data_IF_956242294239
#
_entry.id   IF_956242294239
#
_cell.length_a   1.000
_cell.length_b   1.000
_cell.length_c   1.000
_cell.angle_alpha   90.00
_cell.angle_beta   90.00
_cell.angle_gamma   90.00
#
_symmetry.space_group_name_H-M   'P 1'
#
loop_
_entity.id
_entity.type
_entity.pdbx_description
1 polymer ?
#
# COMPACT_ATOMS: atom_id res chain seq x y z
N UNK A 1 -13.93 20.85 7.41
CA UNK A 1 -14.83 19.93 8.39
C UNK A 1 -15.50 19.10 7.67
N UNK A 2 -15.25 17.58 7.34
CA UNK A 2 -15.67 16.92 6.49
C UNK A 2 -16.54 15.95 7.50
N UNK A 3 -17.87 15.77 7.32
CA UNK A 3 -18.68 14.95 8.20
C UNK A 3 -19.60 13.84 7.48
N UNK A 4 -19.37 12.49 8.05
CA UNK A 4 -19.97 11.24 7.18
C UNK A 4 -21.52 10.99 8.30
N UNK A 5 -21.99 10.67 8.24
CA UNK A 5 -23.05 9.62 8.94
C UNK A 5 -24.22 8.73 8.55
N UNK A 6 -24.00 7.73 9.48
CA UNK A 6 -24.57 6.18 8.82
C UNK A 6 -24.68 6.03 7.23
N UNK A 7 -23.41 6.21 7.12
CA UNK A 7 -23.36 6.32 5.38
C UNK A 7 -23.15 4.58 4.99
N UNK A 8 -23.79 4.24 4.00
CA UNK A 8 -23.99 2.82 3.83
C UNK A 8 -24.76 2.81 2.38
N UNK A 9 -23.81 1.41 1.81
CA UNK A 9 -23.99 1.34 -0.03
C UNK A 9 -24.06 0.34 0.07
N UNK A 10 -24.63 -0.54 -0.89
CA UNK A 10 -24.06 -1.60 -1.36
C UNK A 10 -24.28 -1.49 -3.57
N UNK A 11 -22.95 -1.73 -3.76
CA UNK A 11 -22.40 -2.10 -4.88
C UNK A 11 -22.27 -3.36 -5.37
N UNK A 12 -23.56 -4.06 -6.27
CA UNK A 12 -22.83 -5.69 -6.58
C UNK A 12 -21.97 -6.25 -5.37
N UNK A 13 -20.57 -6.51 -5.19
CA UNK A 13 -20.49 -7.35 -3.71
C UNK A 13 -19.45 -6.83 -2.81
N UNK A 14 -19.81 -4.87 -3.06
CA UNK A 14 -18.98 -4.01 -2.66
C UNK A 14 -20.41 -3.37 -1.09
N UNK A 15 -19.84 -3.85 -0.24
CA UNK A 15 -20.75 -3.23 0.87
C UNK A 15 -20.09 -2.18 2.11
N UNK A 16 -20.58 -0.76 2.09
CA UNK A 16 -20.39 0.25 2.93
C UNK A 16 -21.27 -0.13 4.07
N UNK A 17 -20.67 -0.60 4.76
CA UNK A 17 -21.33 -0.35 6.42
C UNK A 17 -21.21 0.33 7.54
N UNK A 18 -22.34 1.70 7.12
CA UNK A 18 -22.58 1.99 8.58
C UNK A 18 -21.34 3.09 9.19
N UNK A 19 -20.68 4.01 8.14
CA UNK A 19 -19.93 4.62 8.49
C UNK A 19 -19.88 5.63 8.88
N UNK A 20 -19.65 6.24 9.98
CA UNK A 20 -19.53 7.66 10.44
C UNK A 20 -18.28 7.92 11.19
N UNK A 21 -17.99 9.05 10.64
CA UNK A 21 -16.72 9.78 11.14
C UNK A 21 -16.91 11.41 11.09
N UNK A 22 -16.26 12.08 11.19
CA UNK A 22 -16.40 13.34 11.51
C UNK A 22 -14.75 14.16 11.63
N UNK A 23 -13.86 15.40 10.78
CA UNK A 23 -12.94 15.87 10.78
C UNK A 23 -13.14 17.28 11.14
N UNK A 24 -12.16 17.44 12.50
CA UNK A 24 -12.70 18.25 12.91
C UNK A 24 -11.35 19.62 13.09
N UNK A 25 -10.18 19.29 13.71
CA UNK A 25 -9.50 19.78 14.02
C UNK A 25 -8.17 19.83 13.55
N UNK A 26 -7.92 18.50 12.32
CA UNK A 26 -6.34 17.79 12.45
C UNK A 26 -7.00 18.12 10.90
N UNK A 27 -7.93 18.46 10.24
CA UNK A 27 -8.02 18.54 8.83
C UNK A 27 -6.98 17.26 7.91
N UNK A 28 -7.65 16.18 8.19
CA UNK A 28 -6.57 15.21 8.26
C UNK A 28 -7.14 13.87 8.19
N UNK A 29 -7.71 13.04 7.37
CA UNK A 29 -8.14 11.46 7.79
C UNK A 29 -7.41 10.42 6.91
N UNK A 30 -6.81 9.57 7.58
CA UNK A 30 -6.66 8.45 6.78
C UNK A 30 -7.27 6.90 6.76
N UNK A 31 -7.23 6.57 5.80
CA UNK A 31 -8.63 5.51 5.95
C UNK A 31 -8.22 4.21 5.00
N UNK A 32 -7.53 3.23 5.80
CA UNK A 32 -7.29 2.06 5.20
C UNK A 32 -8.48 1.21 5.29
N UNK A 33 -8.33 0.62 3.53
CA UNK A 33 -9.50 0.11 3.11
C UNK A 33 -8.96 -0.61 1.53
N UNK A 34 -9.89 -1.86 1.24
CA UNK A 34 -9.71 -2.38 -0.30
C UNK A 34 -9.88 -1.24 -1.39
N UNK A 35 -8.81 -1.64 -2.58
CA UNK A 35 -9.40 -0.43 -3.60
C UNK A 35 -10.60 -0.51 -3.88
N UNK A 36 -11.56 -1.45 -4.08
CA UNK A 36 -13.50 -1.30 -4.12
C UNK A 36 -13.83 -0.70 -3.25
N UNK A 37 -13.56 -0.48 -2.12
CA UNK A 37 -14.21 0.47 -0.81
C UNK A 37 -13.78 2.00 -0.95
N UNK A 38 -12.53 2.12 -1.64
CA UNK A 38 -11.57 3.24 -1.97
C UNK A 38 -12.55 3.97 -3.12
N UNK A 39 -12.46 3.08 -3.78
CA UNK A 39 -12.98 3.91 -5.56
C UNK A 39 -14.58 4.24 -5.07
N UNK A 40 -15.33 3.41 -4.53
CA UNK A 40 -17.02 3.68 -4.15
C UNK A 40 -16.90 4.97 -2.86
N UNK A 41 -16.19 4.47 -1.95
CA UNK A 41 -16.00 6.32 -0.77
C UNK A 41 -15.52 7.32 -1.96
N UNK A 42 -15.23 7.21 -1.89
CA UNK A 42 -14.89 8.52 -3.30
C UNK A 42 -15.43 8.93 -4.19
N UNK A 43 -16.22 7.87 -4.91
CA UNK A 43 -17.70 8.25 -5.85
C UNK A 43 -18.71 8.65 -4.91
N UNK A 44 -19.08 8.25 -3.69
CA UNK A 44 -19.60 8.77 -2.84
C UNK A 44 -19.11 10.18 -2.80
N UNK A 45 -18.48 10.58 -1.80
CA UNK A 45 -17.96 11.78 -1.27
C UNK A 45 -17.77 12.70 -2.48
N UNK A 46 -17.81 12.73 -4.04
CA UNK A 46 -17.51 13.29 -4.85
C UNK A 46 -18.70 13.44 -5.87
N UNK A 47 -20.05 13.23 -5.11
CA UNK A 47 -21.88 12.72 -5.78
C UNK A 47 -21.58 12.41 -6.70
N UNK A 48 -20.62 11.13 -7.18
CA UNK A 48 -20.30 10.47 -8.60
C UNK A 48 -21.43 9.04 -8.46
N UNK A 49 -21.76 8.79 -6.99
CA UNK A 49 -22.75 7.58 -6.43
C UNK A 49 -23.39 8.09 -5.44
N UNK A 50 -24.80 7.96 -5.21
CA UNK A 50 -25.55 8.28 -4.27
C UNK A 50 -25.71 7.40 -3.15
N UNK A 51 -25.33 7.66 -1.95
CA UNK A 51 -25.81 6.71 -0.58
C UNK A 51 -27.48 6.12 -0.95
N UNK A 52 -26.97 4.70 -0.50
CA UNK A 52 -28.54 4.42 0.10
C UNK A 52 -28.84 4.77 1.64
N UNK A 53 -28.44 5.04 2.23
CA UNK A 53 -28.38 6.03 3.90
C UNK A 53 -27.49 6.65 3.87
N UNK A 54 -27.69 7.34 5.13
CA UNK A 54 -26.23 8.43 5.29
C UNK A 54 -26.62 9.88 4.40
N UNK A 55 -25.70 10.75 5.18
CA UNK A 55 -25.48 11.52 4.61
C UNK A 55 -23.66 12.16 4.69
N UNK A 56 -23.60 12.79 3.98
CA UNK A 56 -21.89 13.28 3.41
C UNK A 56 -22.28 15.04 3.66
N UNK A 57 -21.35 15.56 4.63
CA UNK A 57 -21.20 17.57 4.50
C UNK A 57 -19.51 17.61 4.68
N UNK A 58 -19.81 18.87 3.82
CA UNK A 58 -18.00 19.31 2.92
C UNK A 58 -18.20 21.12 3.85
N UNK A 59 -17.52 21.37 4.90
CA UNK A 59 -17.99 22.53 5.37
C UNK A 59 -18.83 22.58 5.66
N UNK A 60 -19.98 21.89 6.61
CA UNK A 60 -21.66 22.30 7.18
C UNK A 60 -22.45 22.17 5.56
N UNK A 61 -22.03 22.10 4.21
CA UNK A 61 -22.71 22.00 3.06
C UNK A 61 -22.71 20.59 2.68
N UNK A 62 -24.16 20.22 2.07
CA UNK A 62 -24.46 18.51 1.39
C UNK A 62 -23.06 18.74 0.54
N UNK A 63 -22.55 17.18 0.07
CA UNK A 63 -21.72 17.39 -0.88
C UNK A 63 -21.96 17.33 -1.98
N UNK A 64 -23.22 17.18 -2.60
CA UNK A 64 -23.63 17.93 -3.93
C UNK A 64 -23.55 19.28 -3.89
N UNK A 65 -24.47 19.92 -2.95
CA UNK A 65 -23.86 21.32 -2.85
C UNK A 65 -22.38 21.93 -2.78
N UNK A 66 -21.42 21.59 -2.09
CA UNK A 66 -20.05 21.65 -2.00
C UNK A 66 -19.89 21.32 -3.03
N UNK A 67 -20.01 20.63 -3.85
CA UNK A 67 -18.88 20.25 -5.29
C UNK A 67 -19.11 21.29 -6.40
N UNK A 68 -20.16 21.41 -6.68
CA UNK A 68 -21.11 22.37 -7.45
C UNK A 68 -20.04 23.57 -7.06
N UNK A 69 -20.58 24.05 -6.26
CA UNK A 69 -19.68 25.32 -6.13
C UNK A 69 -18.15 25.66 -6.17
N UNK A 70 -17.40 24.30 -5.64
CA UNK A 70 -15.95 24.66 -5.42
C UNK A 70 -15.32 23.56 -6.06
N UNK A 71 -15.80 23.27 -7.44
CA UNK A 71 -15.12 21.76 -8.03
C UNK A 71 -13.78 22.34 -8.51
N UNK A 72 -13.67 23.70 -8.72
CA UNK A 72 -12.37 24.20 -9.30
C UNK A 72 -11.00 24.17 -7.65
N UNK A 73 -11.66 24.11 -6.70
CA UNK A 73 -10.46 23.96 -5.64
C UNK A 73 -10.97 22.97 -5.11
N UNK A 74 -11.68 21.36 -5.72
CA UNK A 74 -11.58 19.95 -5.16
C UNK A 74 -9.99 19.38 -6.03
N UNK A 75 -9.38 18.83 -5.12
CA UNK A 75 -8.02 18.12 -5.38
C UNK A 75 -8.31 16.13 -5.54
N UNK A 76 -8.26 15.55 -6.31
CA UNK A 76 -8.26 14.56 -6.55
C UNK A 76 -7.10 14.10 -7.03
N UNK A 77 -6.25 13.04 -6.12
CA UNK A 77 -5.50 12.22 -6.96
C UNK A 77 -5.14 10.83 -7.07
N UNK A 78 -5.68 10.20 -8.11
CA UNK A 78 -6.27 8.64 -7.98
C UNK A 78 -5.39 8.00 -8.34
N UNK A 79 -5.81 6.47 -8.31
CA UNK A 79 -4.69 5.31 -7.81
C UNK A 79 -4.29 5.06 -9.29
N UNK A 80 -5.31 4.87 -9.75
CA UNK A 80 -4.70 5.49 -11.33
C UNK A 80 -5.33 6.97 -12.78
N UNK A 81 -4.13 7.18 -13.11
CA UNK A 81 -4.69 8.74 -13.60
C UNK A 81 -4.01 8.23 -15.09
N UNK A 82 -5.32 8.95 -15.72
CA UNK A 82 -5.42 9.00 -17.34
C UNK A 82 -3.87 10.19 -17.62
N UNK A 83 -2.71 10.11 -17.59
CA UNK A 83 -1.69 10.33 -18.26
C UNK A 83 -1.64 11.34 -19.63
N UNK A 84 -1.24 12.42 -20.25
CA UNK A 84 -0.73 12.60 -21.55
C UNK A 84 0.47 11.83 -21.60
N UNK A 85 0.39 10.50 -21.77
CA UNK A 85 1.96 10.19 -21.92
C UNK A 85 2.77 10.46 -23.02
N UNK A 86 2.29 11.27 -24.00
CA UNK A 86 3.28 11.73 -24.65
C UNK A 86 3.78 13.38 -24.51
N UNK A 87 3.37 14.17 -23.75
CA UNK A 87 3.37 15.39 -23.17
C UNK A 87 5.25 15.06 -22.11
N UNK A 88 5.77 16.34 -22.36
CA UNK A 88 6.54 16.45 -21.40
C UNK A 88 5.84 17.14 -20.12
N UNK A 89 6.45 16.94 -18.66
CA UNK A 89 6.07 16.86 -17.12
C UNK A 89 5.92 18.62 -17.27
N UNK A 90 6.55 19.68 -18.27
CA UNK A 90 6.47 21.09 -17.98
C UNK A 90 5.33 21.41 -18.63
N UNK A 91 5.23 20.50 -20.01
CA UNK A 91 4.00 20.83 -21.07
C UNK A 91 2.38 20.82 -20.50
N UNK A 92 2.63 19.46 -19.92
CA UNK A 92 1.56 18.77 -19.16
C UNK A 92 0.49 19.63 -17.86
N UNK A 93 2.06 20.40 -17.06
CA UNK A 93 1.54 21.29 -15.46
C UNK A 93 1.50 22.86 -16.57
N UNK A 94 1.63 23.50 -17.60
CA UNK A 94 1.06 24.60 -18.47
C UNK A 94 -0.19 24.03 -18.50
N UNK A 95 -0.39 23.07 -19.53
CA UNK A 95 -1.57 22.38 -19.91
C UNK A 95 -2.44 22.85 -18.61
N UNK A 96 -2.51 21.79 -17.76
CA UNK A 96 -3.29 22.29 -16.37
C UNK A 96 -3.45 23.49 -15.76
N UNK A 97 -2.17 24.63 -15.87
CA UNK A 97 -2.19 25.86 -15.02
C UNK A 97 -3.41 26.11 -16.05
N UNK A 98 -4.03 25.90 -17.41
CA UNK A 98 -4.43 27.14 -18.23
C UNK A 98 -5.89 26.51 -18.41
N UNK A 99 -6.26 25.02 -17.94
CA UNK A 99 -6.91 24.52 -17.62
C UNK A 99 -7.94 25.42 -16.86
N UNK A 100 -7.25 24.90 -15.50
CA UNK A 100 -7.62 25.34 -14.12
C UNK A 100 -7.53 26.72 -14.11
N UNK A 101 -7.66 27.85 -14.87
CA UNK A 101 -7.25 29.13 -15.03
C UNK A 101 -6.82 29.51 -13.86
N UNK A 102 -5.90 28.86 -13.65
CA UNK A 102 -5.02 29.20 -12.36
C UNK A 102 -3.55 30.18 -12.29
N UNK A 103 -3.74 31.01 -11.21
CA UNK A 103 -2.64 31.98 -11.24
C UNK A 103 -1.34 31.73 -10.89
N UNK A 104 -1.38 29.81 -9.58
CA UNK A 104 -0.68 29.78 -9.42
C UNK A 104 1.02 29.60 -10.08
N UNK A 105 1.71 29.17 -9.47
CA UNK A 105 3.22 29.55 -10.44
C UNK A 105 3.65 28.05 -10.77
N UNK A 106 3.09 27.30 -11.68
CA UNK A 106 3.35 25.74 -11.86
C UNK A 106 4.70 25.12 -11.91
N UNK A 107 5.73 26.21 -11.71
CA UNK A 107 6.77 25.99 -11.62
C UNK A 107 7.06 25.73 -9.78
N UNK A 108 6.50 26.59 -8.84
CA UNK A 108 6.94 26.68 -7.77
C UNK A 108 6.05 25.02 -7.09
N UNK A 109 5.03 24.96 -8.15
CA UNK A 109 4.48 23.19 -7.51
C UNK A 109 5.58 22.27 -7.86
N UNK A 110 6.33 22.63 -9.18
CA UNK A 110 7.27 21.29 -9.81
C UNK A 110 8.45 21.40 -8.98
N UNK A 111 8.65 22.13 -8.47
CA UNK A 111 9.92 22.55 -7.26
C UNK A 111 9.40 22.00 -5.81
N UNK A 112 8.49 22.17 -5.23
CA UNK A 112 7.98 21.61 -4.10
C UNK A 112 8.03 20.25 -4.43
N UNK A 113 7.84 19.55 -5.06
CA UNK A 113 7.74 18.38 -5.78
C UNK A 113 8.55 17.41 -6.46
N UNK A 114 9.70 18.53 -6.52
CA UNK A 114 11.31 17.87 -7.05
C UNK A 114 11.12 17.27 -8.57
N UNK A 115 9.86 18.16 -9.58
CA UNK A 115 10.06 17.74 -10.91
C UNK A 115 10.76 18.37 -11.89
N UNK A 116 11.89 19.77 -11.17
CA UNK A 116 12.06 20.32 -12.00
C UNK A 116 13.38 20.16 -13.31
N UNK A 117 14.26 18.89 -12.43
CA UNK A 117 14.99 17.96 -13.15
C UNK A 117 14.72 17.49 -14.02
N UNK A 118 13.20 17.11 -14.24
CA UNK A 118 12.19 16.61 -15.14
C UNK A 118 11.41 17.24 -16.33
N UNK A 119 11.58 18.13 -16.25
CA UNK A 119 10.62 19.25 -16.84
C UNK A 119 10.42 18.70 -18.14
N UNK A 120 11.85 18.48 -18.78
CA UNK A 120 11.44 18.30 -20.33
C UNK A 120 11.68 16.62 -20.50
N UNK A 121 11.49 15.63 -19.45
CA UNK A 121 10.77 13.96 -20.07
C UNK A 121 9.91 14.26 -20.17
N UNK A 122 9.28 12.83 -21.37
CA UNK A 122 8.29 12.64 -21.66
C UNK A 122 7.62 11.68 -20.40
N UNK A 123 6.15 12.26 -20.35
CA UNK A 123 5.20 11.44 -19.27
C UNK A 123 5.84 10.03 -18.92
N UNK A 124 5.58 9.28 -19.96
CA UNK A 124 5.32 7.88 -20.38
C UNK A 124 7.15 7.01 -19.92
N UNK A 125 8.50 8.04 -20.10
CA UNK A 125 9.26 7.85 -19.34
C UNK A 125 9.20 7.68 -18.08
N UNK A 126 8.91 8.60 -16.98
CA UNK A 126 8.81 8.77 -15.54
C UNK A 126 8.25 7.20 -14.81
N UNK A 127 9.20 7.19 -13.33
CA UNK A 127 8.69 6.13 -12.63
C UNK A 127 7.61 6.40 -11.91
N UNK A 128 7.12 5.57 -11.21
CA UNK A 128 5.49 5.65 -10.22
C UNK A 128 5.71 6.65 -9.40
N UNK A 129 7.09 7.08 -8.94
CA UNK A 129 6.80 7.98 -7.49
C UNK A 129 6.61 9.14 -8.66
N UNK A 130 7.59 8.96 -9.92
CA UNK A 130 7.48 10.91 -10.31
C UNK A 130 6.07 11.32 -11.36
N UNK A 131 5.67 10.27 -11.46
CA UNK A 131 4.40 10.37 -12.29
C UNK A 131 3.05 10.73 -10.74
N UNK A 132 3.18 9.87 -9.73
CA UNK A 132 2.79 10.54 -8.09
C UNK A 132 3.10 11.76 -7.59
N UNK A 133 3.81 12.23 -8.00
CA UNK A 133 4.53 13.64 -7.68
C UNK A 133 3.58 14.35 -8.55
N UNK A 134 3.94 14.09 -10.11
CA UNK A 134 3.22 15.15 -11.11
C UNK A 134 2.13 15.25 -10.58
N UNK A 135 0.96 14.01 -10.15
CA UNK A 135 -0.64 14.02 -10.33
C UNK A 135 -0.65 15.21 -8.90
N UNK A 136 0.19 14.82 -8.02
CA UNK A 136 -0.12 15.75 -6.49
C UNK A 136 0.42 17.37 -6.69
N UNK A 137 1.31 17.38 -7.88
CA UNK A 137 1.70 18.91 -8.51
C UNK A 137 0.60 19.90 -9.04
N UNK A 138 -0.06 18.71 -9.96
CA UNK A 138 -1.32 18.98 -10.62
C UNK A 138 -2.59 19.57 -9.99
N UNK A 139 -2.96 18.76 -8.98
CA UNK A 139 -3.88 19.33 -7.93
C UNK A 139 -3.65 20.51 -7.45
N UNK A 140 -2.42 20.78 -7.01
CA UNK A 140 -2.00 21.70 -6.18
C UNK A 140 -1.49 22.72 -7.15
N UNK A 141 -2.27 22.79 -8.46
CA UNK A 141 -2.18 23.92 -9.13
C UNK A 141 -3.92 24.67 -9.26
N UNK A 142 -4.60 23.89 -8.23
CA UNK A 142 -6.20 24.18 -8.10
C UNK A 142 -6.33 24.72 -6.55
N UNK A 143 -5.15 25.45 -6.19
CA UNK A 143 -5.60 25.90 -4.53
C UNK A 143 -6.11 25.37 -4.03
N UNK A 144 -6.10 23.65 -3.82
CA UNK A 144 -7.22 23.03 -3.21
C UNK A 144 -8.27 22.91 -2.07
N UNK A 145 -9.05 23.60 -1.12
CA UNK A 145 -9.48 23.50 0.04
C UNK A 145 -10.14 22.42 0.19
N UNK A 146 -10.28 21.03 -0.65
CA UNK A 146 -10.42 19.77 -0.22
C UNK A 146 -9.57 18.61 -1.11
N UNK A 147 -9.03 18.20 -0.51
CA UNK A 147 -7.76 17.16 -1.58
C UNK A 147 -8.36 15.46 -0.77
N UNK A 148 -8.53 14.72 -2.45
CA UNK A 148 -8.30 13.32 -1.75
C UNK A 148 -7.56 12.54 -2.53
N UNK A 149 -6.45 11.93 -1.65
CA UNK A 149 -5.28 10.91 -2.29
C UNK A 149 -5.76 9.93 -2.28
N UNK A 150 -5.94 8.90 -3.28
CA UNK A 150 -5.50 7.52 -3.07
C UNK A 150 -4.10 6.44 -3.12
N UNK A 151 -3.96 6.07 -2.52
CA UNK A 151 -2.35 5.87 -2.35
C UNK A 151 -1.38 6.66 -2.39
N UNK A 152 -1.22 7.56 -1.29
CA UNK A 152 -0.68 8.97 -1.69
C UNK A 152 0.93 7.88 -1.67
N UNK A 153 1.50 6.91 -0.93
CA UNK A 153 2.77 6.72 -1.12
C UNK A 153 3.36 5.03 -1.27
N UNK A 154 2.31 4.52 -1.69
CA UNK A 154 2.58 3.42 -1.88
C UNK A 154 3.57 3.14 -2.51
N UNK A 155 4.68 2.10 -2.47
CA UNK A 155 5.42 1.43 -3.39
C UNK A 155 6.85 2.28 -3.66
N UNK A 156 6.33 3.99 -2.49
CA UNK A 156 7.69 4.62 -2.52
C UNK A 156 8.47 3.76 -1.85
N UNK A 157 9.88 4.62 -2.15
CA UNK A 157 11.23 4.80 -0.84
C UNK A 157 10.94 6.11 0.22
N UNK A 158 11.73 5.90 0.99
CA UNK A 158 11.66 6.86 2.26
C UNK A 158 11.74 7.93 2.12
N UNK A 159 12.52 8.56 0.85
CA UNK A 159 12.57 9.26 0.46
C UNK A 159 11.19 10.52 -0.42
N UNK A 160 10.96 9.43 -1.13
CA UNK A 160 9.96 9.88 -1.93
C UNK A 160 8.67 10.13 -1.22
N UNK A 161 8.31 9.35 0.04
CA UNK A 161 7.44 9.14 1.01
C UNK A 161 7.26 10.49 1.43
N UNK A 162 7.94 10.90 2.10
CA UNK A 162 8.80 11.57 2.94
C UNK A 162 8.13 13.81 2.40
N UNK A 163 9.04 13.54 0.85
CA UNK A 163 7.99 14.62 0.37
C UNK A 163 6.95 14.54 0.10
N UNK A 164 5.76 13.69 -0.46
CA UNK A 164 4.55 13.84 -0.17
C UNK A 164 4.06 13.88 0.63
N UNK A 165 4.45 13.40 1.97
CA UNK A 165 4.04 13.84 3.35
C UNK A 165 4.38 15.19 3.82
N UNK A 166 5.30 15.52 3.53
CA UNK A 166 5.32 16.95 3.82
C UNK A 166 4.86 18.26 2.96
N UNK A 167 4.70 17.92 2.06
CA UNK A 167 3.61 18.73 0.99
C UNK A 167 2.67 18.65 1.42
N UNK A 168 1.96 17.77 1.88
CA UNK A 168 0.44 17.12 2.22
C UNK A 168 0.25 17.79 3.74
N UNK A 169 1.53 17.97 4.71
CA UNK A 169 1.58 18.41 5.87
C UNK A 169 1.20 20.46 5.80
N UNK A 170 2.08 20.83 4.62
CA UNK A 170 1.68 22.11 4.63
C UNK A 170 0.04 22.14 4.50
N UNK A 171 -0.32 21.59 3.60
CA UNK A 171 -1.71 22.05 2.77
C UNK A 171 -2.29 21.68 4.21
N UNK A 172 -2.18 20.60 4.92
CA UNK A 172 -3.42 20.87 6.10
C UNK A 172 -3.06 21.88 7.40
N UNK A 173 -1.72 22.49 7.44
CA UNK A 173 -1.58 23.60 8.38
C UNK A 173 -2.40 24.78 7.61
N UNK A 174 -2.41 24.87 6.24
CA UNK A 174 -2.98 26.45 5.10
C UNK A 174 -4.41 25.77 5.81
N UNK A 175 -5.15 25.27 6.16
CA UNK A 175 -6.23 24.73 6.34
C UNK A 175 -6.86 23.37 5.37
N UNK A 176 -6.36 23.26 4.55
CA UNK A 176 -6.76 22.08 3.85
C UNK A 176 -7.23 20.80 3.98
N UNK A 177 -8.67 20.58 3.87
CA UNK A 177 -9.04 19.24 4.34
C UNK A 177 -8.66 18.04 3.30
N UNK A 178 -7.48 17.00 3.95
CA UNK A 178 -7.12 16.01 3.23
C UNK A 178 -7.99 14.41 3.78
N UNK A 179 -8.42 13.88 2.52
CA UNK A 179 -8.71 12.59 2.47
C UNK A 179 -7.83 11.63 1.77
N UNK A 180 -6.96 10.60 2.92
CA UNK A 180 -6.21 9.56 1.93
C UNK A 180 -6.63 8.15 2.16
N UNK A 181 -6.84 7.36 1.02
CA UNK A 181 -6.75 6.05 1.36
C UNK A 181 -6.05 5.42 1.49
N UNK A 182 -6.12 3.86 1.72
CA UNK A 182 -4.94 2.94 1.32
C UNK A 182 -4.86 1.42 1.34
N UNK A 183 -4.30 0.57 0.87
CA UNK A 183 -4.38 -0.94 1.10
C UNK A 183 -3.27 -0.79 2.33
N UNK A 184 -2.56 -0.09 2.18
CA UNK A 184 -1.26 -0.22 3.17
C UNK A 184 -1.85 0.30 4.77
N UNK A 185 -1.86 -0.84 5.45
CA UNK A 185 -1.80 -0.22 7.02
C UNK A 185 -0.38 0.49 7.58
N UNK A 186 0.51 0.41 7.14
CA UNK A 186 1.38 1.03 7.12
C UNK A 186 2.10 2.04 6.67
N UNK A 187 1.07 2.33 5.16
CA UNK A 187 1.63 3.90 4.69
C UNK A 187 0.14 4.78 5.40
N UNK A 188 -0.68 4.39 5.81
CA UNK A 188 -1.62 5.23 6.69
C UNK A 188 -0.71 5.51 7.92
N UNK A 189 -0.14 4.82 8.79
CA UNK A 189 0.19 4.99 10.07
C UNK A 189 1.48 6.24 9.50
N UNK A 190 2.19 5.78 8.37
CA UNK A 190 3.43 6.86 8.35
C UNK A 190 2.99 8.21 7.86
N UNK A 191 1.00 8.58 7.43
CA UNK A 191 0.77 9.68 6.98
C UNK A 191 0.61 10.12 8.08
N UNK A 192 0.40 9.56 9.83
CA UNK A 192 0.26 10.55 11.03
C UNK A 192 -1.26 10.75 10.93
N UNK A 193 -1.87 11.60 12.30
CA UNK A 193 -3.01 12.15 12.39
C UNK A 193 -3.80 10.60 12.83
N UNK A 194 -5.16 11.41 12.43
CA UNK A 194 -6.35 10.14 12.49
C UNK A 194 -6.92 9.33 11.47
N UNK A 195 -6.61 8.05 12.13
CA UNK A 195 -6.60 6.86 10.87
C UNK A 195 -7.68 6.08 11.16
N UNK A 196 -8.29 5.29 10.40
CA UNK A 196 -9.54 4.55 10.20
C UNK A 196 -9.41 3.04 9.08
N UNK A 197 -9.75 2.05 9.69
CA UNK A 197 -9.70 0.70 8.74
C UNK A 197 -11.06 0.73 8.36
N UNK A 198 -11.64 0.04 7.19
CA UNK A 198 -13.09 -0.06 6.90
C UNK A 198 -12.64 -1.49 6.49
N UNK A 199 -13.60 -2.41 7.43
CA UNK A 199 -13.66 -4.11 6.66
C UNK A 199 -15.17 -4.57 6.61
N UNK A 200 -15.50 -5.56 6.03
CA UNK A 200 -17.46 -5.64 6.35
C UNK A 200 -17.95 -5.49 7.38
N UNK A 201 -17.12 -5.46 8.61
CA UNK A 201 -17.67 -4.66 9.79
C UNK A 201 -18.03 -3.52 10.08
N UNK A 202 -17.50 -2.73 9.23
CA UNK A 202 -17.76 -1.10 9.39
C UNK A 202 -16.38 -0.53 9.67
N UNK A 203 -16.61 0.94 9.75
CA UNK A 203 -15.14 1.94 10.63
C UNK A 203 -14.73 1.60 11.39
N UNK A 204 -13.68 0.98 11.78
CA UNK A 204 -12.67 1.17 12.89
C UNK A 204 -11.88 2.17 13.26
N UNK A 205 -11.77 3.16 14.27
CA UNK A 205 -10.48 4.29 14.26
C UNK A 205 -9.16 3.01 14.75
N UNK A 206 -8.16 3.85 14.15
CA UNK A 206 -6.63 3.08 14.46
C UNK A 206 -5.84 3.85 15.50
N UNK A 207 -6.02 3.66 16.61
CA UNK A 207 -5.13 4.31 17.36
C UNK A 207 -3.57 4.10 17.52
N UNK A 208 -3.19 5.41 16.48
CA UNK A 208 -1.35 5.40 16.58
C UNK A 208 -1.10 5.86 18.36
N UNK A 209 0.09 5.36 18.89
CA UNK A 209 0.76 5.61 19.86
C UNK A 209 1.74 6.83 19.90
N UNK A 210 1.24 8.02 20.54
CA UNK A 210 1.57 9.01 20.54
C UNK A 210 2.19 8.78 22.28
N UNK A 211 3.92 8.98 22.11
CA UNK A 211 4.64 8.61 23.07
C UNK A 211 4.30 9.16 24.77
N UNK A 212 4.20 7.96 25.41
CA UNK A 212 4.96 8.16 26.71
C UNK A 212 4.02 8.33 27.90
N UNK A 213 3.97 7.78 28.79
CA UNK A 213 3.38 7.84 30.36
C UNK A 213 2.35 8.08 30.64
N UNK A 214 1.38 7.04 31.20
CA UNK A 214 1.31 6.90 32.36
C UNK A 214 0.85 5.42 32.44
N UNK A 215 0.89 4.01 33.14
CA UNK A 215 0.58 2.78 33.11
C UNK A 215 -0.69 2.56 34.50
N UNK A 216 -1.90 2.27 34.10
CA UNK A 216 -2.87 2.34 34.87
C UNK A 216 -3.98 1.26 34.17
N UNK A 217 -3.60 0.23 33.74
CA UNK A 217 -4.46 -1.32 34.08
C UNK A 217 -6.05 -1.10 33.74
N UNK A 218 -6.28 -1.91 32.42
CA UNK A 218 -6.86 -3.40 32.48
C UNK A 218 -6.65 -3.90 31.06
N UNK A 219 -6.28 -4.79 30.48
CA UNK A 219 -5.93 -5.36 29.39
C UNK A 219 -7.13 -6.04 28.09
N UNK A 220 -6.85 -5.55 27.36
CA UNK A 220 -6.33 -6.64 26.29
C UNK A 220 -5.41 -6.48 25.11
N UNK A 221 -4.45 -7.39 24.58
CA UNK A 221 -3.15 -6.80 24.15
C UNK A 221 -3.34 -6.69 22.16
N UNK A 222 -2.05 -5.58 22.24
CA UNK A 222 -2.22 -5.33 20.52
C UNK A 222 -1.23 -6.31 19.90
N UNK A 223 -2.10 -6.68 18.82
CA UNK A 223 -1.36 -7.73 17.61
C UNK A 223 -0.81 -7.21 16.30
N UNK A 224 0.66 -6.57 16.69
CA UNK A 224 1.04 -6.59 15.40
C UNK A 224 1.41 -7.43 14.64
N UNK A 225 0.68 -7.94 13.50
CA UNK A 225 0.60 -9.22 12.51
C UNK A 225 2.49 -8.82 11.79
N UNK A 226 3.45 -8.90 12.75
CA UNK A 226 5.00 -9.20 12.26
C UNK A 226 4.98 -10.49 12.20
N UNK A 227 5.21 -10.83 10.77
CA UNK A 227 5.68 -12.25 10.57
C UNK A 227 7.16 -12.48 10.24
N UNK A 228 8.14 -12.89 11.87
CA UNK A 228 9.34 -13.05 11.53
C UNK A 228 9.33 -14.55 11.95
N UNK A 229 10.33 -14.81 11.06
CA UNK A 229 10.31 -16.71 11.77
C UNK A 229 11.59 -16.47 12.28
N UNK A 230 11.76 -17.18 13.48
CA UNK A 230 12.57 -17.69 14.26
C UNK A 230 13.44 -18.62 14.38
N UNK A 231 14.98 -18.40 14.16
CA UNK A 231 15.92 -19.41 14.17
C UNK A 231 16.72 -18.84 15.42
N UNK A 232 17.38 -20.71 16.13
CA UNK A 232 18.54 -20.69 16.64
C UNK A 232 19.67 -21.05 16.33
N UNK A 233 20.68 -20.30 17.12
CA UNK A 233 22.41 -20.05 16.92
C UNK A 233 22.62 -20.08 18.04
N UNK A 234 23.84 -21.03 18.69
CA UNK A 234 24.02 -21.28 20.37
C UNK A 234 22.88 -21.08 20.93
N UNK A 235 22.93 -20.12 21.63
CA UNK A 235 21.84 -19.84 22.80
C UNK A 235 20.89 -18.74 22.54
N UNK A 236 21.05 -18.00 21.37
CA UNK A 236 20.58 -16.81 21.08
C UNK A 236 19.43 -16.90 19.94
N UNK A 237 18.41 -16.37 20.28
CA UNK A 237 17.39 -16.89 18.76
C UNK A 237 17.47 -15.30 17.73
N UNK A 238 16.89 -15.36 16.99
CA UNK A 238 17.63 -14.66 15.85
C UNK A 238 16.10 -14.68 14.57
N UNK A 239 15.84 -13.72 14.85
CA UNK A 239 14.73 -13.51 13.70
C UNK A 239 14.72 -12.98 12.47
N UNK A 240 14.27 -13.77 11.63
CA UNK A 240 14.38 -13.92 10.30
C UNK A 240 13.26 -13.18 9.12
N UNK A 241 13.68 -12.24 8.48
CA UNK A 241 12.28 -11.29 7.45
C UNK A 241 12.13 -13.05 6.45
N UNK A 242 10.78 -13.71 6.24
CA UNK A 242 10.37 -14.43 5.14
C UNK A 242 11.35 -14.21 3.65
N UNK A 243 11.65 -12.91 3.47
CA UNK A 243 12.07 -12.77 2.39
C UNK A 243 13.83 -12.63 2.40
N UNK A 244 14.56 -12.80 3.22
CA UNK A 244 15.52 -13.38 3.59
C UNK A 244 15.83 -14.60 3.24
N UNK A 245 14.85 -15.65 3.22
CA UNK A 245 14.94 -17.47 3.76
C UNK A 245 14.72 -17.65 1.88
N UNK A 246 15.97 -18.52 1.43
CA UNK A 246 16.36 -18.81 0.39
C UNK A 246 15.13 -20.35 0.11
N UNK A 247 15.05 -21.07 0.69
CA UNK A 247 14.38 -22.25 1.41
C UNK A 247 14.54 -23.24 2.55
N UNK A 248 13.76 -23.49 2.84
CA UNK A 248 13.51 -24.54 4.00
C UNK A 248 13.58 -25.94 3.53
N UNK A 249 14.69 -26.66 4.60
CA UNK A 249 14.61 -27.87 4.33
C UNK A 249 14.43 -28.75 5.44
N UNK A 250 13.58 -30.23 5.75
CA UNK A 250 13.72 -30.85 6.99
C UNK A 250 14.53 -31.84 6.76
N UNK A 251 15.53 -31.82 7.84
CA UNK A 251 16.94 -32.64 8.24
C UNK A 251 16.59 -33.68 9.34
N UNK A 252 16.57 -34.76 9.27
CA UNK A 252 16.38 -35.61 10.95
C UNK A 252 15.35 -35.35 11.51
N UNK A 253 14.30 -34.51 10.78
CA UNK A 253 13.24 -33.89 11.84
C UNK A 253 13.18 -32.71 12.29
N UNK A 254 14.29 -32.11 11.99
CA UNK A 254 14.52 -30.31 12.13
C UNK A 254 14.02 -29.57 10.91
N UNK A 255 13.42 -28.78 10.85
CA UNK A 255 13.57 -27.39 10.23
C UNK A 255 14.76 -26.52 10.14
N UNK A 256 15.42 -26.75 8.77
CA UNK A 256 16.78 -25.39 8.58
C UNK A 256 16.28 -24.48 7.51
N UNK A 257 16.50 -23.78 8.04
CA UNK A 257 15.94 -22.04 7.33
C UNK A 257 17.64 -21.91 6.58
N UNK A 258 17.58 -22.00 5.32
CA UNK A 258 18.87 -21.66 4.21
C UNK A 258 18.79 -20.26 4.04
N UNK A 259 19.85 -19.32 4.36
CA UNK A 259 19.76 -18.01 3.59
C UNK A 259 21.33 -17.82 3.30
N UNK A 260 21.71 -17.29 2.17
CA UNK A 260 22.72 -16.93 1.31
C UNK A 260 23.61 -18.22 1.57
N UNK A 261 23.08 -19.73 1.48
CA UNK A 261 23.77 -20.74 1.98
C UNK A 261 24.51 -21.10 3.68
N UNK A 262 24.17 -20.31 4.57
CA UNK A 262 23.84 -20.83 5.89
C UNK A 262 22.74 -20.87 6.18
N UNK A 263 22.74 -22.39 7.44
CA UNK A 263 21.77 -23.11 7.48
C UNK A 263 21.41 -22.71 8.91
N UNK A 264 20.51 -22.49 9.29
CA UNK A 264 19.57 -21.86 10.89
C UNK A 264 19.16 -23.01 11.39
N UNK A 265 18.81 -23.78 12.20
CA UNK A 265 18.29 -24.81 12.92
C UNK A 265 16.71 -23.48 13.19
N UNK A 266 15.56 -23.87 12.82
CA UNK A 266 14.22 -23.43 13.39
C UNK A 266 13.29 -24.48 14.12
N UNK A 267 12.83 -24.34 15.29
CA UNK A 267 11.87 -24.72 16.08
C UNK A 267 10.60 -25.05 15.58
N UNK A 268 10.33 -24.52 14.76
CA UNK A 268 9.01 -24.67 13.96
C UNK A 268 8.86 -25.83 12.92
N UNK A 269 7.92 -26.85 12.97
CA UNK A 269 7.81 -27.76 12.03
C UNK A 269 7.48 -27.21 10.49
N UNK A 270 8.10 -27.83 9.74
CA UNK A 270 8.11 -27.76 8.22
C UNK A 270 6.54 -27.03 7.83
N UNK A 271 5.42 -27.89 7.84
CA UNK A 271 4.12 -27.57 7.76
C UNK A 271 3.60 -26.34 8.37
N UNK A 272 4.03 -26.05 9.61
CA UNK A 272 3.56 -24.71 9.79
C UNK A 272 4.06 -23.53 9.43
N UNK A 273 6.12 -23.31 8.76
CA UNK A 273 6.54 -22.83 8.25
C UNK A 273 5.64 -22.53 6.53
N UNK A 274 5.05 -23.61 5.79
CA UNK A 274 4.27 -23.33 4.87
C UNK A 274 3.27 -22.57 4.98
N UNK A 275 2.55 -22.67 6.09
CA UNK A 275 1.34 -21.85 6.39
C UNK A 275 1.90 -20.31 6.27
N UNK A 276 2.84 -19.82 7.03
CA UNK A 276 3.35 -18.80 7.75
C UNK A 276 4.13 -18.30 6.81
N UNK A 277 4.77 -18.96 5.60
CA UNK A 277 5.67 -18.31 4.28
C UNK A 277 4.96 -18.68 3.24
N UNK A 278 3.29 -19.30 2.89
CA UNK A 278 3.07 -18.95 1.80
C UNK A 278 2.38 -17.56 0.96
N UNK A 279 2.04 -16.68 1.75
CA UNK A 279 1.97 -15.33 1.54
C UNK A 279 3.45 -14.53 0.75
N UNK A 280 4.40 -15.07 1.27
CA UNK A 280 6.22 -15.11 0.69
C UNK A 280 6.43 -15.26 -0.69
N UNK A 281 5.64 -16.24 -1.01
CA UNK A 281 5.93 -16.56 -2.66
C UNK A 281 6.96 -18.01 -2.25
N UNK A 282 6.80 -18.68 -1.20
CA UNK A 282 6.98 -19.79 -0.75
C UNK A 282 6.19 -21.39 -1.48
N UNK A 283 6.86 -21.97 -2.24
CA UNK A 283 5.96 -23.41 -2.48
C UNK A 283 6.75 -24.76 -2.07
N UNK A 284 5.72 -25.46 -1.13
CA UNK A 284 6.13 -27.02 -0.94
C UNK A 284 6.71 -28.14 -1.96
N UNK A 285 7.65 -27.68 -2.40
CA UNK A 285 8.18 -28.29 -3.86
C UNK A 285 8.26 -29.88 -3.09
N UNK A 286 9.03 -30.17 -2.18
CA UNK A 286 9.03 -31.78 -2.02
C UNK A 286 8.49 -31.48 -0.56
N UNK A 287 8.46 -33.27 -0.09
CA UNK A 287 7.91 -33.80 1.48
C UNK A 287 8.75 -33.16 2.60
N UNK A 288 9.85 -32.76 2.21
CA UNK A 288 10.72 -31.94 3.13
C UNK A 288 11.02 -30.45 2.53
N UNK A 289 10.94 -29.86 1.67
CA UNK A 289 11.93 -28.78 1.61
C UNK A 289 10.80 -27.77 1.18
N UNK A 290 10.51 -26.78 1.58
CA UNK A 290 9.57 -25.30 1.17
C UNK A 290 11.01 -24.58 0.20
N UNK A 291 10.25 -23.73 -1.14
CA UNK A 291 11.19 -23.01 -1.94
C UNK A 291 10.67 -21.74 -1.84
N UNK A 292 11.65 -20.61 -1.64
CA UNK A 292 11.33 -19.29 -2.45
C UNK A 292 11.19 -19.41 -3.95
N UNK A 293 10.20 -19.10 -4.92
CA UNK A 293 9.76 -18.97 -5.74
C UNK A 293 10.31 -17.91 -6.50
N UNK A 294 11.04 -16.76 -5.79
CA UNK A 294 11.59 -15.71 -6.44
C UNK A 294 13.10 -16.02 -6.69
N UNK A 295 13.52 -16.71 -5.85
CA UNK A 295 15.16 -17.31 -5.76
C UNK A 295 15.26 -18.21 -6.56
N UNK A 296 14.44 -19.56 -7.39
CA UNK A 296 14.31 -20.12 -8.51
C UNK A 296 14.84 -19.20 -9.48
N UNK A 297 15.91 -20.02 -9.99
CA UNK A 297 17.00 -19.85 -11.66
C UNK A 297 15.45 -20.89 -12.68
N UNK A 298 15.89 -22.00 -12.05
CA UNK A 298 15.68 -22.94 -13.65
C UNK A 298 15.20 -24.34 -13.06
N UNK A 299 14.27 -24.78 -13.87
CA UNK A 299 13.83 -26.45 -13.63
C UNK A 299 14.63 -27.38 -14.21
N UNK A 300 15.21 -28.09 -13.38
CA UNK A 300 16.05 -29.31 -14.07
C UNK A 300 15.59 -30.30 -14.19
N UNK A 301 15.76 -31.22 -15.09
CA UNK A 301 15.25 -32.35 -15.63
C UNK A 301 16.36 -33.74 -15.37
N UNK A 302 16.52 -34.51 -13.94
CA UNK A 302 17.60 -35.38 -14.51
C UNK A 302 17.44 -36.52 -14.69
N UNK A 303 15.56 -36.95 -15.18
CA UNK A 303 15.16 -38.25 -15.84
C UNK A 303 13.44 -37.65 -15.92
N UNK A 304 13.24 -38.78 -16.71
CA UNK A 304 11.52 -38.40 -17.09
C UNK A 304 10.53 -38.21 -15.77
N UNK A 305 11.08 -38.48 -14.85
CA UNK A 305 10.43 -38.42 -13.23
C UNK A 305 10.78 -37.74 -12.25
N UNK A 306 12.49 -37.58 -12.05
CA UNK A 306 13.28 -36.36 -11.27
C UNK A 306 13.22 -35.07 -12.02
N UNK A 307 12.98 -34.25 -11.06
CA UNK A 307 12.81 -32.71 -11.61
C UNK A 307 13.92 -32.45 -9.81
N UNK A 308 14.71 -30.98 -10.07
CA UNK A 308 14.95 -29.89 -9.37
C UNK A 308 14.61 -29.03 -9.07
N UNK A 309 14.85 -27.73 -8.38
CA UNK A 309 14.96 -26.23 -8.85
C UNK A 309 16.08 -26.25 -8.28
N UNK A 310 16.77 -25.42 -9.32
CA UNK A 310 17.81 -24.25 -8.85
C UNK A 310 17.91 -23.22 -8.72
N UNK A 311 18.58 -22.87 -7.47
CA UNK A 311 18.20 -21.34 -7.21
C UNK A 311 19.60 -20.28 -7.54
N UNK A 312 19.28 -19.46 -7.50
CA UNK A 312 20.48 -18.60 -7.89
C UNK A 312 21.17 -18.06 -6.32
N UNK A 313 21.44 -18.85 -6.35
CA UNK A 313 22.32 -18.09 -4.65
C UNK A 313 24.22 -18.94 -5.12
N UNK A 314 25.26 -18.87 -3.70
CA UNK A 314 26.20 -18.81 -4.53
C UNK A 314 26.85 -19.95 -4.55
N UNK A 315 25.96 -21.24 -4.31
CA UNK A 315 26.35 -22.79 -4.13
C UNK A 315 25.30 -23.47 -5.28
N UNK A 316 24.54 -22.74 -5.37
CA UNK A 316 23.91 -22.73 -6.94
C UNK A 316 22.86 -24.33 -6.07
N UNK A 317 22.45 -24.12 -5.07
CA UNK A 317 21.47 -25.01 -4.47
C UNK A 317 20.29 -25.36 -5.22
N UNK A 318 20.54 -26.96 -5.00
CA UNK A 318 19.68 -28.05 -5.60
C UNK A 318 18.30 -28.67 -5.23
N UNK A 319 17.37 -28.45 -5.61
CA UNK A 319 15.89 -28.87 -4.12
C UNK A 319 14.99 -29.57 -4.86
N UNK A 320 15.03 -30.65 -4.64
CA UNK A 320 14.24 -31.80 -5.02
C UNK A 320 12.94 -31.26 -5.37
N UNK A 321 11.90 -31.71 -6.66
CA UNK A 321 10.56 -31.29 -6.97
C UNK A 321 9.84 -32.41 -7.12
N UNK A 322 9.12 -33.07 -6.62
CA UNK A 322 7.89 -33.95 -6.23
C UNK A 322 6.93 -34.01 -7.85
N UNK A 323 6.85 -34.71 -9.00
CA UNK A 323 6.29 -35.18 -9.67
C UNK A 323 4.67 -34.88 -9.32
N UNK A 324 4.54 -35.28 -8.75
CA UNK A 324 2.89 -34.16 -8.10
C UNK A 324 3.15 -32.85 -8.19
N UNK A 325 3.82 -32.26 -7.58
CA UNK A 325 3.79 -30.40 -7.65
C UNK A 325 4.15 -29.85 -9.11
N UNK A 326 4.55 -30.46 -9.64
CA UNK A 326 4.94 -29.89 -11.46
C UNK A 326 4.16 -29.31 -11.92
N UNK A 327 2.82 -29.92 -12.35
CA UNK A 327 1.94 -29.10 -12.43
C UNK A 327 1.72 -28.15 -11.36
N UNK A 328 1.28 -27.87 -10.56
CA UNK A 328 1.19 -26.90 -9.77
C UNK A 328 2.19 -26.14 -9.93
N UNK A 329 3.03 -25.79 -9.58
CA UNK A 329 4.36 -25.53 -9.97
C UNK A 329 4.28 -24.71 -11.33
N UNK A 330 3.79 -24.77 -12.36
CA UNK A 330 3.61 -24.41 -14.10
C UNK A 330 2.36 -23.12 -13.82
N UNK A 331 1.69 -24.01 -12.80
CA UNK A 331 0.41 -22.99 -12.81
C UNK A 331 0.73 -22.10 -12.27
N UNK A 332 1.45 -21.74 -11.07
CA UNK A 332 1.96 -20.51 -10.37
C UNK A 332 2.71 -19.96 -10.94
N UNK A 333 3.86 -20.66 -12.07
CA UNK A 333 4.93 -19.54 -12.82
C UNK A 333 4.53 -19.08 -14.08
N UNK A 334 3.20 -19.46 -14.50
CA UNK A 334 2.03 -19.49 -16.05
C UNK A 334 2.71 -19.94 -17.07
N UNK A 335 3.98 -20.84 -16.72
CA UNK A 335 4.64 -21.84 -18.20
C UNK A 335 4.12 -23.01 -18.46
#
# INVERSE_FOLDING_TARGET
>A
MLEISELYKVKGDIVINNITFKVTKDNLINIECSDQISDLLIDLILDKEVPTKGNIYIHGEGNKTYIRKNMKHIGVVFRKEGFYENMTVKSYMKFYKNIANSKVNYKEMMAKLALIDIENTKINKLTYSQKRRLSFARELLKEPKFLIFQEPILNMDRYDAKLIIQNMDQLISDGVIVVNTSVSFKDILLLGGKSYSIDENGLKEIQGEENGQEESDRGDETVYKIEKIPAKIDERMILFDPMEIDYVESEQGVSNLNIKGEKFPCMLPLTELEKRLKHFGFFRCHRSYLVNLQRVREVVMWTRNSYSLSLDDKTKSSIPLSKGRMKELKDILNI
#
